data_IF_887316537531
#
_entry.id   IF_887316537531
#
_cell.length_a   1.000
_cell.length_b   1.000
_cell.length_c   1.000
_cell.angle_alpha   90.00
_cell.angle_beta   90.00
_cell.angle_gamma   90.00
#
_symmetry.space_group_name_H-M   'P 1'
#
loop_
_entity.id
_entity.type
_entity.pdbx_description
1 polymer ?
#
# COMPACT_ATOMS: atom_id res chain seq x y z
N UNK A 1 17.80 9.26 -11.21
CA UNK A 1 17.30 9.65 -9.82
C UNK A 1 17.82 8.56 -8.82
N UNK A 2 17.38 8.81 -7.95
CA UNK A 2 17.80 8.13 -6.78
C UNK A 2 17.47 6.34 -6.72
N UNK A 3 18.30 5.33 -6.70
CA UNK A 3 18.12 3.69 -6.56
C UNK A 3 17.40 3.79 -5.22
N UNK A 4 17.87 4.50 -4.36
CA UNK A 4 16.52 4.15 -3.22
C UNK A 4 15.00 4.30 -2.99
N UNK A 5 15.10 5.18 -4.50
CA UNK A 5 13.60 5.73 -4.12
C UNK A 5 12.97 4.43 -4.88
N UNK A 6 13.83 3.86 -6.27
CA UNK A 6 12.87 2.81 -7.06
C UNK A 6 12.61 1.95 -6.40
N UNK A 7 13.97 1.17 -5.59
CA UNK A 7 13.73 0.35 -4.63
C UNK A 7 12.56 0.74 -4.01
N UNK A 8 11.84 1.97 -2.86
CA UNK A 8 11.25 2.52 -2.52
C UNK A 8 9.71 2.19 -2.48
N UNK A 9 9.68 2.52 -3.90
CA UNK A 9 8.20 2.23 -4.93
C UNK A 9 8.34 0.79 -5.03
N UNK A 10 9.04 -0.30 -5.40
CA UNK A 10 9.25 -1.75 -5.37
C UNK A 10 8.75 -2.44 -4.34
N UNK A 11 9.14 -1.48 -3.01
CA UNK A 11 8.44 -1.93 -1.52
C UNK A 11 7.06 -1.70 -1.44
N UNK A 12 6.71 -0.93 -2.09
CA UNK A 12 5.14 -0.40 -1.59
C UNK A 12 4.30 -0.85 -2.55
N UNK A 13 4.97 -0.60 -3.48
CA UNK A 13 3.87 -1.65 -4.89
C UNK A 13 4.01 -2.79 -4.34
N UNK A 14 4.93 -3.76 -3.93
CA UNK A 14 4.81 -5.18 -3.83
C UNK A 14 4.16 -5.49 -2.33
N UNK A 15 3.79 -4.56 -1.86
CA UNK A 15 3.04 -4.63 -0.33
C UNK A 15 1.46 -3.95 -0.71
N UNK A 16 1.27 -3.59 -1.84
CA UNK A 16 -0.13 -3.73 -2.21
C UNK A 16 -0.60 -4.10 -3.31
N UNK A 17 0.69 -5.02 -4.07
CA UNK A 17 0.25 -6.23 -4.99
C UNK A 17 -0.48 -7.49 -3.67
N UNK A 18 0.04 -7.72 -2.84
CA UNK A 18 0.09 -8.74 -1.89
C UNK A 18 -1.21 -8.77 -1.44
N UNK A 19 -1.32 -7.14 -0.50
CA UNK A 19 -2.57 -6.77 -0.03
C UNK A 19 -3.92 -7.08 -0.61
N UNK A 20 -3.32 -6.99 -2.24
CA UNK A 20 -5.05 -6.77 -3.32
C UNK A 20 -4.32 -8.47 -4.25
N UNK A 21 -4.46 -9.64 -4.06
CA UNK A 21 -3.67 -10.65 -4.98
C UNK A 21 -4.55 -10.75 -5.34
N UNK A 22 -5.72 -11.53 -5.33
CA UNK A 22 -7.02 -12.12 -5.93
C UNK A 22 -7.46 -10.70 -6.87
N UNK A 23 -7.87 -9.91 -6.42
CA UNK A 23 -7.84 -8.73 -7.57
C UNK A 23 -7.10 -8.17 -8.54
N UNK A 24 -5.88 -8.20 -8.07
CA UNK A 24 -4.43 -7.72 -9.18
C UNK A 24 -4.18 -8.99 -10.00
N UNK A 25 -4.55 -10.69 -9.51
CA UNK A 25 -4.29 -11.79 -10.30
C UNK A 25 -5.50 -11.58 -11.27
N UNK A 26 -6.97 -11.21 -11.23
CA UNK A 26 -7.80 -11.56 -11.97
C UNK A 26 -7.27 -10.68 -12.83
N UNK A 27 -7.09 -9.02 -12.77
CA UNK A 27 -7.33 -8.06 -13.85
C UNK A 27 -5.93 -8.24 -14.59
N UNK A 28 -5.18 -8.89 -13.79
CA UNK A 28 -3.60 -8.39 -14.44
C UNK A 28 -2.82 -9.49 -14.98
N UNK A 29 -3.42 -11.20 -14.47
CA UNK A 29 -2.76 -12.32 -14.61
C UNK A 29 -1.64 -12.61 -13.96
N UNK A 30 -0.88 -11.93 -12.89
CA UNK A 30 0.02 -11.98 -12.77
C UNK A 30 0.00 -12.38 -11.46
N UNK A 31 0.66 -13.53 -11.20
CA UNK A 31 0.94 -14.02 -9.56
C UNK A 31 1.70 -13.63 -8.81
N UNK A 32 2.50 -12.95 -9.42
CA UNK A 32 3.83 -12.00 -8.32
C UNK A 32 4.20 -11.07 -8.89
N UNK A 33 4.69 -10.36 -7.70
CA UNK A 33 5.12 -9.10 -8.00
C UNK A 33 6.04 -8.84 -9.44
N UNK A 34 7.46 -10.03 -9.29
CA UNK A 34 8.20 -10.48 -10.17
C UNK A 34 7.65 -10.41 -11.97
N UNK A 35 6.62 -11.38 -11.75
CA UNK A 35 6.07 -11.64 -13.49
C UNK A 35 5.53 -10.40 -13.65
N UNK A 36 5.04 -9.60 -12.70
CA UNK A 36 4.47 -8.44 -13.02
C UNK A 36 5.49 -7.21 -13.54
N UNK A 37 6.19 -7.53 -12.96
CA UNK A 37 7.27 -6.50 -13.00
C UNK A 37 8.49 -6.78 -14.35
N UNK A 38 8.42 -8.25 -14.99
CA UNK A 38 9.57 -8.62 -15.97
C UNK A 38 8.39 -8.52 -17.04
N UNK A 39 7.33 -8.66 -16.94
CA UNK A 39 6.24 -8.34 -18.39
C UNK A 39 6.53 -6.96 -19.37
N UNK A 40 6.33 -6.08 -18.25
CA UNK A 40 7.03 -4.39 -18.81
C UNK A 40 7.98 -4.59 -20.05
N UNK A 41 7.68 -3.82 -20.89
CA UNK A 41 9.30 -3.75 -22.08
C UNK A 41 10.36 -3.31 -21.60
N UNK A 42 11.40 -3.70 -21.70
CA UNK A 42 12.84 -3.79 -21.34
C UNK A 42 13.38 -2.23 -22.07
N UNK A 43 12.14 -1.66 -23.10
CA UNK A 43 12.95 -0.23 -23.89
C UNK A 43 12.86 1.00 -22.72
N UNK A 44 12.14 1.20 -22.03
CA UNK A 44 11.79 2.39 -20.76
C UNK A 44 12.84 2.75 -19.93
N UNK A 45 13.11 3.60 -19.49
CA UNK A 45 14.26 3.73 -18.65
C UNK A 45 13.82 3.35 -17.26
N UNK A 46 14.50 2.94 -16.63
CA UNK A 46 13.97 2.02 -14.85
C UNK A 46 13.56 2.76 -14.44
N UNK A 47 13.47 4.04 -14.34
CA UNK A 47 12.10 4.69 -13.47
C UNK A 47 11.30 4.94 -14.07
N UNK A 48 10.85 5.40 -15.44
CA UNK A 48 9.50 4.61 -15.72
C UNK A 48 8.96 3.45 -15.72
N UNK A 49 9.93 2.11 -15.73
CA UNK A 49 9.45 1.04 -15.75
C UNK A 49 8.99 0.63 -14.52
N UNK A 50 9.69 1.39 -13.57
CA UNK A 50 9.23 1.15 -11.74
C UNK A 50 7.86 1.83 -11.30
N UNK A 51 7.98 3.49 -12.25
CA UNK A 51 6.97 3.98 -11.88
C UNK A 51 5.36 3.04 -12.77
N UNK A 52 5.63 2.95 -13.45
CA UNK A 52 4.83 1.97 -15.00
C UNK A 52 3.87 1.00 -14.05
N UNK A 53 5.25 0.00 -13.43
CA UNK A 53 4.98 -1.25 -12.42
C UNK A 53 3.92 -0.81 -11.47
N UNK A 54 4.05 0.46 -10.69
CA UNK A 54 3.62 0.78 -9.52
C UNK A 54 2.00 1.23 -10.00
N UNK A 55 1.99 1.79 -11.08
CA UNK A 55 0.52 2.42 -11.46
C UNK A 55 -0.28 1.68 -11.61
N UNK A 56 0.44 0.27 -12.90
CA UNK A 56 -0.27 -1.05 -12.86
C UNK A 56 -1.03 -1.76 -11.53
N UNK A 57 -0.46 -2.14 -10.88
CA UNK A 57 -0.67 -2.53 -9.13
C UNK A 57 -2.25 -1.35 -8.73
N UNK A 58 -1.31 -0.17 -8.71
CA UNK A 58 -2.57 0.96 -8.17
C UNK A 58 -3.82 1.25 -9.16
N UNK A 59 -3.77 0.72 -10.42
CA UNK A 59 -5.29 0.55 -11.24
C UNK A 59 -5.98 -0.47 -11.36
N UNK A 60 -5.24 -1.46 -10.96
CA UNK A 60 -5.92 -2.65 -10.63
C UNK A 60 -6.73 -2.60 -8.95
N UNK A 61 -6.48 -2.40 -8.09
CA UNK A 61 -6.72 -2.17 -6.93
C UNK A 61 -8.55 -1.05 -6.84
N UNK A 62 -8.91 -2.49 -5.83
CA UNK A 62 -10.31 -1.71 -6.04
C UNK A 62 -10.41 -1.00 -4.52
N UNK A 63 -10.87 0.59 -4.80
CA UNK A 63 -10.83 1.23 -3.77
C UNK A 63 -12.23 1.43 -2.87
N UNK A 64 -12.69 1.12 -1.87
CA UNK A 64 -13.75 1.24 -1.96
C UNK A 64 -13.87 1.74 -0.35
N UNK A 65 -12.37 2.79 0.35
CA UNK A 65 -12.52 3.23 1.36
C UNK A 65 -11.24 4.29 0.75
N UNK A 66 -11.07 5.04 2.04
CA UNK A 66 -10.07 6.27 1.58
C UNK A 66 -8.46 5.52 2.20
N UNK A 67 -8.50 4.77 3.27
CA UNK A 67 -7.39 4.41 4.06
C UNK A 67 -7.12 2.81 2.73
N UNK A 68 -7.46 2.36 2.30
CA UNK A 68 -6.98 1.34 0.81
C UNK A 68 -6.42 2.20 -0.02
N UNK A 69 -6.71 3.23 -0.29
CA UNK A 69 -6.08 4.04 -1.51
C UNK A 69 -4.60 3.86 -1.74
N UNK A 70 -3.72 3.38 -2.91
CA UNK A 70 -2.49 3.42 -2.94
C UNK A 70 -2.53 4.98 -3.23
N UNK A 71 -1.11 4.92 -2.22
CA UNK A 71 -0.04 6.76 -2.40
C UNK A 71 0.04 6.52 -4.15
N UNK A 72 0.04 8.45 -4.53
CA UNK A 72 0.93 8.68 -5.83
C UNK A 72 2.16 8.52 -5.84
N UNK A 73 2.74 8.05 -6.88
CA UNK A 73 4.25 8.49 -7.22
C UNK A 73 4.70 9.68 -6.17
N UNK A 74 3.70 10.71 -6.96
CA UNK A 74 4.87 12.06 -5.92
C UNK A 74 4.24 11.89 -4.76
N UNK A 75 3.46 11.30 -3.91
CA UNK A 75 3.05 11.40 -2.21
C UNK A 75 4.42 10.21 -1.79
N UNK A 76 4.68 8.63 -2.36
CA UNK A 76 5.98 8.29 -2.68
C UNK A 76 7.10 8.81 -2.60
N UNK A 77 7.16 9.33 -3.91
CA UNK A 77 8.66 10.68 -3.60
C UNK A 77 9.17 11.60 -2.85
N UNK A 78 8.15 11.94 -2.18
CA UNK A 78 7.90 13.61 -0.62
C UNK A 78 8.11 12.75 -0.05
N UNK A 79 7.40 11.61 0.86
CA UNK A 79 7.69 10.73 1.90
C UNK A 79 8.98 10.23 2.16
N UNK A 80 9.96 9.72 0.61
CA UNK A 80 11.13 9.48 0.43
C UNK A 80 11.99 10.19 0.88
N UNK A 81 12.01 11.78 0.19
CA UNK A 81 12.60 12.72 0.45
C UNK A 81 12.87 12.88 1.87
N UNK A 82 11.56 12.86 2.46
CA UNK A 82 11.31 13.71 4.03
C UNK A 82 12.15 12.49 4.66
N UNK A 83 11.64 11.09 4.53
CA UNK A 83 12.61 10.35 5.15
C UNK A 83 14.10 10.42 5.14
N UNK A 84 14.58 10.78 3.92
CA UNK A 84 15.86 11.15 3.61
C UNK A 84 16.33 12.07 4.56
N UNK A 85 16.13 13.35 4.52
CA UNK A 85 15.88 14.48 5.15
C UNK A 85 16.35 13.76 6.89
N UNK A 86 15.36 13.52 7.43
CA UNK A 86 15.48 13.17 8.78
C UNK A 86 16.00 12.28 9.35
N UNK A 87 16.49 11.29 8.44
CA UNK A 87 17.82 10.25 8.51
C UNK A 87 19.36 11.34 8.85
N UNK A 88 18.91 12.42 7.72
CA UNK A 88 20.14 12.85 7.54
C UNK A 88 20.73 13.93 8.85
N UNK A 89 19.18 14.58 9.29
CA UNK A 89 19.15 15.12 10.63
C UNK A 89 19.28 14.83 11.61
N UNK A 90 18.94 13.14 11.69
CA UNK A 90 19.48 12.65 13.14
C UNK A 90 20.65 12.29 13.12
N UNK A 91 21.51 11.77 12.07
CA UNK A 91 23.06 11.72 11.52
C UNK A 91 23.57 13.04 12.76
N UNK A 92 23.15 13.94 11.94
CA UNK A 92 23.87 15.24 12.48
C UNK A 92 23.35 15.83 13.87
N UNK A 93 22.68 15.02 14.58
CA UNK A 93 22.32 15.76 15.74
C UNK A 93 23.04 15.58 16.79
N UNK A 94 24.36 15.06 16.73
CA UNK A 94 25.13 15.39 17.90
C UNK A 94 26.47 15.99 17.51
N UNK A 95 26.00 16.71 15.98
CA UNK A 95 27.57 17.92 15.85
C UNK A 95 27.07 19.45 16.26
N UNK A 96 28.31 19.66 16.62
CA UNK A 96 28.07 21.34 16.95
C UNK A 96 27.50 21.68 15.80
N UNK A 97 27.81 21.68 15.02
CA UNK A 97 27.38 22.75 13.47
C UNK A 97 26.03 21.49 13.26
N UNK A 98 25.07 21.45 14.01
CA UNK A 98 23.80 20.26 13.49
C UNK A 98 23.37 20.50 12.57
N UNK A 99 23.03 21.53 11.79
CA UNK A 99 22.10 22.33 10.76
C UNK A 99 22.71 22.73 9.73
N UNK A 100 24.56 22.89 9.66
CA UNK A 100 25.28 23.39 8.39
C UNK A 100 25.62 22.82 7.45
N UNK A 101 24.73 23.23 6.56
CA UNK A 101 24.99 21.95 5.35
C UNK A 101 23.77 21.32 4.97
N UNK A 102 22.95 21.13 5.88
CA UNK A 102 21.35 20.24 5.94
C UNK A 102 20.68 21.13 4.81
N UNK A 103 19.87 20.59 3.53
CA UNK A 103 18.87 21.08 2.90
C UNK A 103 18.00 21.51 3.32
N UNK A 104 17.29 22.43 2.80
CA UNK A 104 16.03 23.03 3.41
C UNK A 104 14.90 22.35 3.30
N UNK A 105 14.46 22.08 4.45
CA UNK A 105 13.28 21.17 4.56
C UNK A 105 12.31 21.33 3.51
N UNK A 106 12.00 22.15 3.11
CA UNK A 106 11.11 22.78 2.44
C UNK A 106 11.22 22.50 0.59
N UNK A 107 12.70 22.08 0.29
CA UNK A 107 12.87 21.54 -0.49
C UNK A 107 12.62 19.84 -0.69
N UNK A 108 13.06 18.85 0.42
CA UNK A 108 12.33 17.60 0.68
C UNK A 108 11.12 17.26 1.08
N UNK A 109 10.08 17.74 0.52
CA UNK A 109 8.63 17.28 0.68
C UNK A 109 8.11 17.82 2.43
N UNK A 110 8.55 18.94 2.98
CA UNK A 110 8.05 19.70 4.00
C UNK A 110 7.46 21.08 3.65
N UNK A 111 6.82 21.99 4.06
CA UNK A 111 5.73 22.87 3.82
C UNK A 111 6.11 23.76 5.30
N UNK A 112 6.61 25.20 5.02
CA UNK A 112 6.68 25.68 6.58
C UNK A 112 5.07 26.55 6.61
N UNK A 113 4.73 26.60 7.65
CA UNK A 113 3.50 26.93 8.52
C UNK A 113 3.46 27.70 10.04
N UNK A 114 3.01 28.62 9.88
CA UNK A 114 2.99 29.03 11.07
C UNK A 114 3.66 28.40 12.42
N UNK A 115 3.27 27.30 12.88
CA UNK A 115 3.94 26.61 13.74
C UNK A 115 4.89 25.57 13.31
N UNK A 116 5.45 25.89 12.78
CA UNK A 116 6.61 24.87 12.02
C UNK A 116 6.11 23.85 10.59
N UNK A 117 7.00 23.14 10.82
CA UNK A 117 6.84 22.11 9.30
C UNK A 117 5.56 21.49 9.12
N UNK A 118 4.99 21.37 8.07
CA UNK A 118 3.84 20.57 7.80
C UNK A 118 4.21 19.74 6.61
N UNK A 119 3.85 18.32 6.36
CA UNK A 119 3.87 17.73 5.38
C UNK A 119 3.31 17.80 4.02
N UNK A 120 4.19 18.26 3.09
CA UNK A 120 3.60 18.27 1.77
C UNK A 120 3.46 17.01 1.25
N UNK A 121 2.26 16.33 1.05
CA UNK A 121 1.61 15.58 0.55
C UNK A 121 1.84 14.90 -0.96
N UNK A 122 1.53 16.34 -1.31
CA UNK A 122 1.15 16.30 -2.79
C UNK A 122 1.02 17.51 -3.61
N UNK A 123 1.74 17.88 -5.03
CA UNK A 123 1.17 18.75 -6.03
C UNK A 123 0.06 19.10 -5.97
N UNK A 124 -0.19 20.25 -6.44
CA UNK A 124 -1.51 21.13 -6.66
C UNK A 124 -2.26 20.59 -7.34
N UNK A 125 -2.31 20.04 -8.26
CA UNK A 125 -2.93 19.87 -9.36
C UNK A 125 -3.76 18.20 -9.12
N UNK A 126 -2.64 17.41 -8.44
CA UNK A 126 -3.03 16.27 -8.31
C UNK A 126 -4.17 16.20 -6.62
N UNK A 127 -3.82 17.04 -5.75
CA UNK A 127 -4.63 17.42 -4.56
C UNK A 127 -5.87 17.30 -5.06
N UNK A 128 -6.42 17.88 -6.10
CA UNK A 128 -7.90 18.16 -6.76
C UNK A 128 -8.38 16.75 -7.79
N UNK A 129 -7.35 16.12 -8.27
CA UNK A 129 -7.34 14.76 -8.56
C UNK A 129 -8.20 13.77 -7.61
N UNK A 130 -7.50 14.03 -6.22
CA UNK A 130 -7.67 13.44 -5.48
C UNK A 130 -9.06 13.42 -4.43
N UNK A 131 -9.44 14.47 -4.23
CA UNK A 131 -10.68 15.55 -3.66
C UNK A 131 -11.63 14.92 -4.54
N UNK A 132 -11.47 15.08 -5.59
CA UNK A 132 -12.67 14.88 -6.71
C UNK A 132 -13.04 12.76 -6.78
N UNK A 133 -11.42 12.32 -6.81
CA UNK A 133 -12.24 10.64 -6.02
C UNK A 133 -12.38 10.32 -4.91
N UNK A 134 -12.29 10.97 -4.03
CA UNK A 134 -13.03 10.54 -2.27
C UNK A 134 -13.77 11.32 -2.39
N UNK A 135 -14.65 12.33 -3.10
CA UNK A 135 -15.85 13.07 -3.09
C UNK A 135 -16.53 11.89 -3.56
N UNK A 136 -16.91 11.28 -4.96
CA UNK A 136 -17.16 10.52 -5.50
C UNK A 136 -16.99 9.49 -4.32
N UNK A 137 -15.81 8.96 -3.79
CA UNK A 137 -16.27 7.69 -3.00
C UNK A 137 -17.10 7.33 -1.87
N UNK A 138 -16.99 8.88 -1.54
CA UNK A 138 -17.93 9.62 -0.29
C UNK A 138 -19.60 9.84 -0.72
N UNK A 139 -19.61 10.24 -1.99
CA UNK A 139 -21.05 10.30 -2.51
C UNK A 139 -21.02 10.39 -3.80
N UNK A 140 -21.39 8.76 -4.19
CA UNK A 140 -21.63 8.21 -5.24
C UNK A 140 -22.84 9.08 -5.67
N UNK A 141 -23.67 7.99 -6.85
CA UNK A 141 -24.55 8.49 -6.95
C UNK A 141 -26.21 7.97 -5.97
N UNK A 142 -27.18 8.96 -6.37
CA UNK A 142 -28.65 8.94 -5.62
C UNK A 142 -29.67 7.88 -7.13
N UNK A 143 -29.31 7.30 -7.94
CA UNK A 143 -30.50 7.16 -8.39
C UNK A 143 -31.45 6.27 -8.55
N UNK A 144 -32.60 6.52 -8.37
CA UNK A 144 -33.61 5.36 -8.33
C UNK A 144 -33.98 4.57 -9.46
N UNK A 145 -33.51 4.96 -10.21
CA UNK A 145 -34.06 4.29 -11.74
C UNK A 145 -32.93 3.01 -12.22
N UNK A 146 -32.05 2.68 -10.91
CA UNK A 146 -31.07 1.25 -10.92
C UNK A 146 -29.97 1.73 -12.42
N UNK A 147 -29.62 2.20 -12.28
CA UNK A 147 -28.13 3.18 -12.66
C UNK A 147 -27.95 1.92 -13.83
N UNK A 148 -29.23 2.13 -15.15
CA UNK A 148 -28.94 1.34 -16.73
C UNK A 148 -28.74 2.37 -17.68
N UNK A 149 -28.72 3.56 -16.82
CA UNK A 149 -28.44 4.54 -18.39
C UNK A 149 -27.88 5.85 -17.81
N UNK A 150 -27.23 6.82 -18.91
CA UNK A 150 -26.43 7.88 -18.99
C UNK A 150 -26.99 9.08 -17.93
N UNK A 151 -27.97 8.79 -17.51
CA UNK A 151 -28.75 9.87 -16.25
C UNK A 151 -27.82 9.43 -15.02
N UNK A 152 -27.42 8.52 -14.92
CA UNK A 152 -26.97 8.26 -13.92
C UNK A 152 -25.18 8.78 -13.69
N UNK A 153 -24.68 9.28 -13.19
CA UNK A 153 -23.80 10.34 -12.61
C UNK A 153 -22.43 8.77 -12.88
N UNK A 154 -22.32 7.88 -12.36
CA UNK A 154 -21.66 7.30 -12.42
C UNK A 154 -21.08 6.25 -14.14
N UNK A 155 -22.21 6.00 -14.72
CA UNK A 155 -22.00 5.16 -15.60
C UNK A 155 -22.01 6.40 -17.00
N UNK A 156 -22.60 7.94 -16.59
CA UNK A 156 -22.17 8.75 -18.04
C UNK A 156 -20.42 8.88 -17.55
N UNK A 157 -20.24 8.93 -16.53
CA UNK A 157 -18.72 8.72 -16.56
C UNK A 157 -17.78 7.73 -16.34
N UNK A 158 -18.67 6.77 -17.17
CA UNK A 158 -17.66 5.20 -17.33
C UNK A 158 -17.49 4.66 -16.06
N UNK A 159 -17.69 5.08 -15.45
CA UNK A 159 -17.15 4.27 -13.47
C UNK A 159 -18.72 3.23 -13.15
N UNK A 160 -18.27 2.63 -12.12
CA UNK A 160 -19.53 1.59 -11.95
C UNK A 160 -19.46 2.45 -10.33
N UNK A 161 -20.71 1.88 -9.68
CA UNK A 161 -21.28 2.28 -8.65
C UNK A 161 -20.56 2.04 -7.34
N UNK A 162 -19.65 2.58 -6.70
CA UNK A 162 -18.62 2.35 -5.55
C UNK A 162 -19.57 2.53 -3.94
N UNK A 163 -19.10 1.79 -3.01
CA UNK A 163 -19.77 2.30 -1.48
C UNK A 163 -20.61 3.60 -1.12
N UNK A 164 -19.91 4.79 -1.83
CA UNK A 164 -20.56 6.12 -1.80
C UNK A 164 -22.05 6.41 -2.71
N UNK A 165 -22.55 4.97 -3.14
CA UNK A 165 -23.60 5.46 -3.99
C UNK A 165 -24.81 5.13 -3.04
N UNK A 166 -26.01 5.74 -3.26
CA UNK A 166 -26.76 5.54 -2.75
C UNK A 166 -28.26 5.78 -3.66
N UNK A 167 -28.01 4.84 -4.70
CA UNK A 167 -29.06 3.89 -5.70
C UNK A 167 -29.47 2.83 -5.51
N UNK A 168 -31.16 2.75 -5.69
CA UNK A 168 -32.01 1.39 -5.40
C UNK A 168 -32.07 1.34 -6.44
N UNK A 169 -31.95 -0.30 -6.67
CA UNK A 169 -31.71 -1.54 -7.51
C UNK A 169 -30.82 -1.55 -8.78
N UNK A 170 -29.49 -0.99 -8.41
CA UNK A 170 -28.43 -0.45 -9.00
C UNK A 170 -27.78 -1.77 -9.64
N UNK A 171 -28.08 -1.87 -11.19
CA UNK A 171 -27.32 -2.71 -11.77
C UNK A 171 -25.65 -2.36 -12.60
N UNK A 172 -25.67 -1.41 -12.33
CA UNK A 172 -24.35 -0.97 -12.49
C UNK A 172 -22.82 -1.08 -11.20
N UNK A 173 -22.90 -2.53 -11.08
CA UNK A 173 -21.95 -2.67 -10.02
C UNK A 173 -21.32 -4.27 -10.52
N UNK A 174 -20.04 -4.36 -10.37
CA UNK A 174 -19.32 -5.57 -10.72
C UNK A 174 -19.94 -6.78 -10.53
N UNK A 175 -20.51 -6.69 -10.60
CA UNK A 175 -20.61 -9.04 -10.23
C UNK A 175 -19.83 -9.52 -9.56
N UNK A 176 -18.89 -9.68 -8.82
CA UNK A 176 -18.15 -10.80 -8.12
C UNK A 176 -18.93 -11.97 -8.35
N UNK A 177 -18.43 -12.56 -9.44
CA UNK A 177 -19.13 -13.84 -9.40
C UNK A 177 -19.48 -14.70 -7.76
N UNK A 178 -20.77 -14.91 -7.99
CA UNK A 178 -21.50 -16.03 -7.13
C UNK A 178 -20.27 -16.90 -6.69
N UNK A 179 -19.86 -17.18 -5.22
CA UNK A 179 -19.54 -18.35 -4.67
C UNK A 179 -20.10 -19.42 -5.73
N UNK A 180 -19.59 -20.45 -6.22
CA UNK A 180 -20.07 -21.69 -7.17
C UNK A 180 -20.83 -22.12 -5.88
N UNK A 181 -22.79 -21.97 -6.02
CA UNK A 181 -23.42 -22.95 -5.38
C UNK A 181 -23.35 -24.34 -6.15
N UNK A 182 -23.26 -25.27 -5.49
CA UNK A 182 -23.63 -26.77 -5.16
C UNK A 182 -22.82 -27.74 -6.35
N UNK A 183 -21.27 -28.29 -5.74
CA UNK A 183 -21.02 -29.26 -6.25
C UNK A 183 -21.65 -30.48 -4.82
N UNK A 184 -22.84 -31.20 -5.44
CA UNK A 184 -23.07 -32.02 -4.87
C UNK A 184 -22.15 -32.83 -4.40
N UNK A 185 -22.74 -34.07 -3.30
CA UNK A 185 -21.81 -34.84 -2.79
C UNK A 185 -21.73 -36.07 -3.64
N UNK A 186 -20.84 -36.61 -4.26
CA UNK A 186 -20.54 -37.95 -4.42
C UNK A 186 -19.17 -38.30 -3.74
N UNK A 187 -19.58 -39.33 -2.98
CA UNK A 187 -18.59 -40.00 -1.97
C UNK A 187 -18.39 -41.01 -3.09
N UNK A 188 -16.87 -41.01 -2.92
CA UNK A 188 -15.69 -42.06 -3.41
C UNK A 188 -15.43 -42.98 -2.03
N UNK A 189 -15.55 -44.07 -1.73
CA UNK A 189 -15.02 -45.14 -1.18
C UNK A 189 -13.74 -45.44 -1.64
N UNK A 190 -12.94 -45.22 -0.72
CA UNK A 190 -11.22 -45.48 -1.00
C UNK A 190 -10.76 -46.65 -0.01
N UNK A 191 -10.60 -47.62 -0.69
CA UNK A 191 -10.36 -49.47 -0.03
C UNK A 191 -9.05 -48.85 0.79
N UNK A 192 -9.02 -49.59 1.52
CA UNK A 192 -7.54 -49.31 2.69
C UNK A 192 -6.68 -50.63 2.47
N UNK A 193 -5.47 -50.33 2.25
CA UNK A 193 -4.55 -51.65 2.43
C UNK A 193 -3.63 -51.08 3.46
N UNK A 194 -3.53 -51.47 4.36
CA UNK A 194 -2.57 -51.24 5.65
C UNK A 194 -0.86 -52.36 4.79
N UNK A 195 -0.17 -51.32 5.53
CA UNK A 195 1.26 -52.11 5.88
C UNK A 195 2.32 -50.96 6.78
N UNK A 196 2.42 -51.22 7.45
CA UNK A 196 3.51 -51.47 8.94
C UNK A 196 4.81 -50.30 8.40
N UNK A 197 5.06 -49.49 9.34
CA UNK A 197 6.11 -49.36 10.43
C UNK A 197 7.44 -48.83 9.68
N UNK A 198 8.21 -47.94 10.18
CA UNK A 198 9.39 -47.56 10.02
C UNK A 198 9.79 -46.63 11.07
N UNK A 199 10.04 -46.57 12.26
CA UNK A 199 10.03 -45.51 13.68
C UNK A 199 12.09 -44.96 13.24
N UNK A 200 11.58 -43.48 13.40
CA UNK A 200 12.47 -42.28 13.58
C UNK A 200 11.84 -41.21 14.23
N UNK A 201 12.35 -40.77 15.32
CA UNK A 201 12.38 -40.26 16.73
C UNK A 201 13.11 -39.20 15.91
N UNK A 202 12.50 -37.72 15.78
CA UNK A 202 13.50 -36.57 15.76
C UNK A 202 12.63 -35.80 16.59
N UNK A 203 12.72 -35.20 17.81
CA UNK A 203 11.98 -34.32 18.42
C UNK A 203 13.39 -33.10 17.72
N UNK A 204 12.73 -31.86 17.39
CA UNK A 204 12.93 -30.99 16.98
C UNK A 204 11.79 -29.66 17.58
N UNK A 205 12.47 -28.99 19.09
CA UNK A 205 11.96 -27.92 19.79
C UNK A 205 11.97 -26.44 19.16
N UNK A 206 10.77 -26.32 18.68
CA UNK A 206 10.61 -24.63 18.09
C UNK A 206 11.64 -23.62 18.99
N UNK A 207 12.69 -23.05 18.52
CA UNK A 207 13.57 -22.29 19.56
C UNK A 207 12.57 -20.90 19.68
N UNK A 208 12.03 -20.91 20.29
CA UNK A 208 11.72 -19.55 21.22
C UNK A 208 12.31 -18.32 21.16
N UNK A 209 12.78 -17.63 19.94
CA UNK A 209 13.41 -15.79 19.68
C UNK A 209 12.59 -15.31 21.19
N UNK A 210 13.34 -15.04 21.92
CA UNK A 210 13.62 -14.42 22.93
C UNK A 210 14.23 -12.77 22.30
N UNK A 211 13.16 -11.95 22.29
CA UNK A 211 13.77 -10.66 21.94
C UNK A 211 14.04 -10.24 23.55
N UNK A 212 14.87 -9.73 23.97
CA UNK A 212 15.54 -9.04 24.67
C UNK A 212 15.43 -7.95 24.96
N UNK A 213 14.44 -6.64 25.16
CA UNK A 213 14.14 -5.51 25.08
C UNK A 213 15.16 -5.04 26.46
N UNK A 214 16.09 -4.70 26.19
CA UNK A 214 17.18 -4.54 26.66
C UNK A 214 16.60 -2.71 27.25
N UNK A 215 15.66 -2.40 28.26
CA UNK A 215 15.22 -1.26 28.62
C UNK A 215 16.63 -1.01 29.89
N UNK A 216 17.57 -0.50 29.28
CA UNK A 216 18.23 0.51 30.37
C UNK A 216 17.28 1.31 30.98
N UNK A 217 17.01 0.88 32.06
CA UNK A 217 16.70 1.52 33.20
C UNK A 217 17.84 2.58 33.60
N UNK A 218 17.79 3.85 33.54
CA UNK A 218 18.24 5.14 34.40
C UNK A 218 17.92 4.62 35.44
N UNK A 219 19.13 4.32 35.99
CA UNK A 219 18.80 4.62 37.82
C UNK A 219 19.65 6.15 37.93
N UNK A 220 18.60 6.90 38.53
CA UNK A 220 18.78 7.97 39.39
C UNK A 220 20.22 7.91 40.10
N UNK A 221 21.00 8.22 40.15
CA UNK A 221 22.30 8.86 41.32
C UNK A 221 22.53 10.01 41.37
N UNK A 222 21.04 11.10 42.30
CA UNK A 222 21.96 11.56 43.19
C UNK A 222 22.99 11.66 43.54
N UNK A 223 23.79 12.08 43.99
CA UNK A 223 25.06 12.71 45.05
C UNK A 223 25.61 13.76 44.43
N UNK A 224 26.16 15.30 44.98
CA UNK A 224 27.25 15.19 45.51
C UNK A 224 28.25 15.74 44.83
N UNK A 225 28.41 16.88 44.30
CA UNK A 225 29.47 17.49 45.36
C UNK A 225 29.73 19.20 45.53
N UNK A 226 28.98 19.40 46.99
CA UNK A 226 29.39 20.30 47.57
C UNK A 226 30.61 20.98 47.55
N UNK A 227 31.18 21.75 46.86
CA UNK A 227 32.38 22.46 47.48
C UNK A 227 32.78 24.15 46.53
#
# INVERSE_FOLDING_TARGET
>A
MNIGFLSFIRLIGTAYFKKNLATVVSKLGFETPDQLFNSMQSGSNDEERNKEWYLNIKRAIRVVSEDQRPPTVTALLRHWMRSCWTKEMWINATKADQYDGLAAPETLGWLKGDNGYLFDWECSNMRKKIQATLDFLNKGCMCRTGCKTKRCSCQRSGRECGAGCECRGCVNVQFLHSPPQDLDEEEEEVEAEEEEAGSGESDDEPEELQTEIITHTFYDSDDDNIL
#
